data_IF_515920991515
#
_entry.id   IF_515920991515
#
_cell.length_a   1.000
_cell.length_b   1.000
_cell.length_c   1.000
_cell.angle_alpha   90.00
_cell.angle_beta   90.00
_cell.angle_gamma   90.00
#
_symmetry.space_group_name_H-M   'P 1'
#
loop_
_entity.id
_entity.type
_entity.pdbx_description
1 polymer ?
#
# COMPACT_ATOMS: atom_id res chain seq x y z
N UNK A 1 4.54 16.29 7.62
CA UNK A 1 6.30 16.00 7.11
C UNK A 1 6.64 15.44 7.71
N UNK A 2 7.07 14.68 7.15
CA UNK A 2 8.44 13.17 7.48
C UNK A 2 9.65 14.17 8.26
N UNK A 3 9.71 13.67 9.40
CA UNK A 3 10.67 14.00 10.34
C UNK A 3 12.04 13.57 10.25
N UNK A 4 12.31 12.42 9.57
CA UNK A 4 13.41 11.76 8.28
C UNK A 4 14.33 12.59 7.17
N UNK A 5 12.80 12.78 6.59
CA UNK A 5 13.26 13.35 5.37
C UNK A 5 13.80 14.95 5.78
N UNK A 6 12.98 15.68 6.76
CA UNK A 6 13.79 17.51 7.00
C UNK A 6 14.75 17.01 7.81
N UNK A 7 15.21 16.20 8.74
CA UNK A 7 16.80 16.20 9.32
C UNK A 7 17.83 15.61 7.98
N UNK A 8 16.94 14.77 7.48
CA UNK A 8 18.49 14.44 5.97
C UNK A 8 18.07 15.92 5.47
N UNK A 9 17.37 16.96 5.08
CA UNK A 9 17.66 17.84 4.19
C UNK A 9 18.25 18.62 4.69
N UNK A 10 18.03 18.92 6.64
CA UNK A 10 19.30 19.99 7.13
C UNK A 10 20.67 19.14 6.98
N UNK A 11 20.77 18.29 7.26
CA UNK A 11 21.76 17.22 6.90
C UNK A 11 22.62 17.95 5.76
N UNK A 12 21.64 17.90 4.77
CA UNK A 12 22.51 17.87 3.50
C UNK A 12 22.93 19.29 2.67
N UNK A 13 22.36 20.11 3.48
CA UNK A 13 22.66 21.91 3.45
C UNK A 13 23.56 22.04 4.27
N UNK A 14 23.87 21.20 5.55
CA UNK A 14 25.59 21.26 6.29
C UNK A 14 26.41 20.71 5.60
N UNK A 15 26.12 19.48 4.61
CA UNK A 15 27.31 19.01 3.99
C UNK A 15 27.86 20.05 2.54
N UNK A 16 26.63 20.81 2.33
CA UNK A 16 26.96 21.61 1.24
C UNK A 16 27.81 23.00 1.63
N UNK A 17 27.20 23.13 2.70
CA UNK A 17 28.40 24.18 3.47
C UNK A 17 29.68 23.89 3.65
N UNK A 18 29.92 22.48 3.89
CA UNK A 18 30.86 21.92 4.04
C UNK A 18 31.77 21.55 2.64
N UNK A 19 31.35 21.76 1.52
CA UNK A 19 32.16 21.39 0.47
C UNK A 19 32.40 22.61 -0.04
N UNK A 20 31.83 24.20 0.48
CA UNK A 20 31.91 25.10 -0.03
C UNK A 20 32.81 25.80 0.84
N UNK A 21 33.05 25.43 1.94
CA UNK A 21 34.30 25.41 2.43
C UNK A 21 35.78 24.50 2.24
N UNK A 22 35.45 23.87 1.58
CA UNK A 22 36.42 22.90 1.02
C UNK A 22 37.00 21.59 1.87
N UNK A 23 36.10 21.44 2.29
CA UNK A 23 35.86 20.22 3.52
C UNK A 23 35.44 18.93 2.39
N UNK A 24 34.57 19.17 1.45
CA UNK A 24 34.26 18.21 1.10
C UNK A 24 34.75 18.62 -0.51
N UNK A 25 34.78 17.87 -1.59
CA UNK A 25 34.72 18.05 -3.15
C UNK A 25 33.23 18.88 -3.34
N UNK A 26 33.42 19.00 -4.23
CA UNK A 26 32.26 19.85 -4.97
C UNK A 26 31.42 19.33 -5.46
N UNK A 27 31.84 18.17 -6.36
CA UNK A 27 31.15 16.89 -7.12
C UNK A 27 30.74 15.98 -6.28
N UNK A 28 30.60 15.98 -5.12
CA UNK A 28 30.20 14.63 -3.89
C UNK A 28 28.75 14.36 -3.96
N UNK A 29 28.30 13.36 -4.59
CA UNK A 29 26.99 12.44 -4.25
C UNK A 29 26.54 12.20 -2.89
N UNK A 30 25.23 12.60 -2.95
CA UNK A 30 24.67 12.74 -1.54
C UNK A 30 23.54 12.05 -1.43
N UNK A 31 23.69 10.59 -2.53
CA UNK A 31 22.17 10.01 -2.91
C UNK A 31 22.44 8.91 -1.95
N UNK A 32 23.52 8.69 -1.58
CA UNK A 32 23.56 7.48 -0.79
C UNK A 32 23.84 7.74 0.51
N UNK A 33 23.38 8.81 1.14
CA UNK A 33 23.43 9.31 2.25
C UNK A 33 21.47 9.28 3.32
N UNK A 34 21.44 8.59 4.20
CA UNK A 34 20.48 7.79 5.07
C UNK A 34 20.10 8.68 6.42
N UNK A 35 19.01 9.00 6.70
CA UNK A 35 18.73 9.29 7.90
C UNK A 35 17.55 8.06 8.31
N UNK A 36 17.91 7.69 9.47
CA UNK A 36 16.99 6.14 9.64
C UNK A 36 17.08 5.72 11.40
N UNK A 37 15.80 5.04 12.03
CA UNK A 37 15.63 4.66 13.19
C UNK A 37 17.40 4.49 13.31
N UNK A 38 17.01 4.25 14.78
CA UNK A 38 18.83 3.66 15.19
C UNK A 38 18.20 2.07 15.68
N UNK A 39 19.36 1.53 15.67
CA UNK A 39 19.08 -0.17 16.22
C UNK A 39 18.82 -0.26 17.05
N UNK A 40 18.90 0.36 18.10
CA UNK A 40 18.97 0.39 19.52
C UNK A 40 18.37 1.81 19.97
N UNK A 41 17.20 2.06 20.69
CA UNK A 41 16.24 3.36 20.97
C UNK A 41 17.41 4.20 21.88
N UNK A 42 18.23 3.15 22.74
CA UNK A 42 19.62 3.68 24.00
C UNK A 42 20.33 5.19 22.91
N UNK A 43 20.22 5.23 21.85
CA UNK A 43 21.15 5.93 20.68
C UNK A 43 20.53 7.11 19.85
N UNK A 44 19.57 7.67 20.65
CA UNK A 44 18.78 8.63 20.15
C UNK A 44 17.88 8.51 19.16
N UNK A 45 17.22 9.22 18.71
CA UNK A 45 15.86 9.33 17.33
C UNK A 45 16.12 9.23 16.23
N UNK A 46 17.14 9.21 15.88
CA UNK A 46 17.89 9.41 14.45
C UNK A 46 19.62 8.86 14.25
N UNK A 47 19.78 8.07 13.04
CA UNK A 47 21.00 7.58 12.88
C UNK A 47 21.39 8.35 11.67
N UNK A 48 22.54 8.77 11.00
CA UNK A 48 23.11 8.89 9.88
C UNK A 48 23.90 8.11 9.25
N UNK A 49 24.40 7.64 8.10
CA UNK A 49 25.01 7.10 7.79
C UNK A 49 26.53 8.11 6.84
N UNK A 50 26.16 9.05 7.25
CA UNK A 50 26.84 10.57 5.96
C UNK A 50 28.80 10.32 6.54
N UNK A 51 29.16 10.50 7.25
CA UNK A 51 30.55 9.77 7.39
C UNK A 51 30.93 8.79 6.98
N UNK A 52 30.11 7.86 7.02
CA UNK A 52 30.79 6.48 6.37
C UNK A 52 30.85 6.41 4.76
N UNK A 53 30.03 7.13 4.42
CA UNK A 53 29.11 6.95 2.68
C UNK A 53 30.94 8.03 2.00
N UNK A 54 30.66 9.29 3.16
CA UNK A 54 31.60 10.61 2.42
C UNK A 54 33.25 10.05 2.71
N UNK A 55 33.43 9.57 3.42
CA UNK A 55 34.61 9.64 4.30
C UNK A 55 35.89 8.81 2.67
N UNK A 56 35.44 8.26 1.84
CA UNK A 56 35.65 7.59 1.12
C UNK A 56 36.43 8.54 -0.02
N UNK A 57 35.15 9.54 -0.22
CA UNK A 57 35.55 10.90 -1.36
C UNK A 57 36.72 11.59 -0.62
N UNK A 58 36.97 11.83 0.27
CA UNK A 58 37.93 12.57 0.81
C UNK A 58 39.00 12.38 1.70
N UNK A 59 39.76 10.73 1.62
CA UNK A 59 40.63 10.34 1.80
C UNK A 59 40.89 10.50 3.48
N UNK A 60 39.59 10.64 4.57
CA UNK A 60 39.73 11.27 5.55
C UNK A 60 38.80 10.21 6.15
N UNK A 61 39.54 9.56 7.91
CA UNK A 61 38.55 8.63 8.53
C UNK A 61 37.38 8.96 8.85
N UNK A 62 36.81 7.97 8.26
CA UNK A 62 35.22 8.17 8.97
C UNK A 62 34.58 8.57 10.58
N UNK A 63 35.73 8.46 11.14
CA UNK A 63 35.09 9.15 12.89
C UNK A 63 35.79 10.83 12.91
N UNK A 64 36.57 11.16 12.03
CA UNK A 64 36.90 12.26 11.73
C UNK A 64 35.87 13.19 11.16
N UNK A 65 35.37 12.54 9.90
CA UNK A 65 34.55 13.27 9.56
C UNK A 65 33.23 13.55 9.94
N UNK A 66 32.59 12.75 10.68
CA UNK A 66 31.98 12.34 11.57
C UNK A 66 32.42 13.62 12.58
N UNK A 67 32.55 13.57 13.32
CA UNK A 67 33.28 15.04 14.27
C UNK A 67 32.69 16.39 13.35
N UNK A 68 33.56 16.27 12.81
CA UNK A 68 33.18 17.68 11.61
C UNK A 68 31.71 17.70 11.63
N UNK A 69 30.91 16.85 10.91
CA UNK A 69 29.53 16.87 10.71
C UNK A 69 28.64 16.96 12.08
N UNK A 70 28.87 16.39 13.14
CA UNK A 70 28.53 16.37 14.72
C UNK A 70 28.29 17.76 15.22
N UNK A 71 29.42 18.69 15.22
CA UNK A 71 29.65 19.99 15.20
C UNK A 71 28.70 20.90 14.63
N UNK A 72 28.84 20.62 13.44
CA UNK A 72 27.48 21.39 12.57
C UNK A 72 26.46 21.21 12.79
N UNK A 73 25.85 19.98 13.10
CA UNK A 73 24.57 19.45 13.15
C UNK A 73 24.29 19.65 14.87
N UNK A 74 25.01 20.18 15.58
CA UNK A 74 24.86 20.18 16.95
C UNK A 74 24.41 21.60 17.43
N UNK A 75 24.65 22.96 16.38
CA UNK A 75 24.23 24.02 16.09
C UNK A 75 22.86 24.24 15.49
N UNK A 76 22.28 23.21 15.05
CA UNK A 76 20.92 23.69 14.73
C UNK A 76 19.90 23.20 15.62
N UNK A 77 18.72 23.99 16.03
CA UNK A 77 18.07 24.14 16.98
C UNK A 77 17.18 22.70 17.31
N UNK A 78 16.77 22.48 16.18
CA UNK A 78 15.86 21.21 16.44
C UNK A 78 16.33 19.88 17.04
N UNK A 79 18.09 19.90 16.84
CA UNK A 79 18.64 19.18 17.62
C UNK A 79 19.46 18.95 19.01
N UNK A 80 19.18 17.70 19.94
CA UNK A 80 19.15 18.53 21.22
C UNK A 80 20.90 17.64 21.48
N UNK A 81 21.03 16.69 20.69
CA UNK A 81 22.68 16.00 21.09
C UNK A 81 22.74 15.12 20.16
N UNK A 82 24.25 15.29 19.74
CA UNK A 82 24.81 14.26 18.81
C UNK A 82 26.11 13.46 19.05
N UNK A 83 25.95 12.07 19.06
CA UNK A 83 26.99 10.86 19.72
C UNK A 83 27.68 10.38 18.40
N UNK A 84 28.89 10.23 18.61
CA UNK A 84 29.76 9.28 17.40
C UNK A 84 29.28 7.48 18.16
N UNK A 85 28.96 7.12 16.85
CA UNK A 85 29.24 5.52 17.12
C UNK A 85 29.74 4.49 16.20
N UNK A 86 30.09 3.53 16.90
CA UNK A 86 31.06 3.07 15.59
C UNK A 86 32.18 3.42 14.94
N UNK A 87 32.71 2.90 14.11
CA UNK A 87 33.25 3.35 12.85
C UNK A 87 32.70 4.80 12.44
N UNK A 88 31.59 5.22 12.61
CA UNK A 88 31.17 6.91 11.83
C UNK A 88 29.79 6.91 12.07
N UNK A 89 29.24 6.15 12.75
CA UNK A 89 27.31 6.40 12.61
C UNK A 89 27.39 7.68 13.49
N UNK A 90 26.44 8.47 13.34
CA UNK A 90 25.95 9.51 13.79
C UNK A 90 24.69 9.82 14.09
N UNK A 91 24.78 9.70 15.69
CA UNK A 91 23.14 9.46 15.98
C UNK A 91 22.73 11.05 16.77
N UNK A 92 21.47 11.13 16.34
CA UNK A 92 20.93 12.62 16.79
C UNK A 92 19.76 12.26 18.00
N UNK A 93 19.86 12.49 18.26
CA UNK A 93 18.70 13.04 19.63
C UNK A 93 17.95 14.67 19.33
N UNK A 94 16.73 14.46 19.24
CA UNK A 94 16.09 15.49 18.43
C UNK A 94 15.70 16.58 20.06
N UNK A 95 15.21 17.56 20.14
CA UNK A 95 14.48 19.05 20.93
C UNK A 95 13.44 18.06 21.13
N UNK A 96 13.09 18.79 22.50
CA UNK A 96 11.64 18.51 22.70
C UNK A 96 10.71 19.31 22.42
N UNK A 97 11.18 21.04 21.86
CA UNK A 97 10.48 21.46 20.80
C UNK A 97 10.19 21.37 19.52
N UNK A 98 11.24 20.54 18.76
CA UNK A 98 10.40 19.98 17.50
C UNK A 98 9.68 18.95 17.83
N UNK A 99 9.61 18.09 18.75
CA UNK A 99 8.47 16.81 19.10
C UNK A 99 7.23 17.77 19.19
N UNK A 100 7.32 18.66 20.05
CA UNK A 100 6.11 19.21 20.01
C UNK A 100 5.53 20.48 18.71
N UNK A 101 6.37 20.45 18.15
CA UNK A 101 5.78 20.84 16.71
C UNK A 101 5.50 19.83 15.70
N UNK A 102 5.83 18.72 15.81
CA UNK A 102 5.58 17.64 15.02
C UNK A 102 4.16 17.41 15.40
N UNK A 103 4.06 16.75 16.69
CA UNK A 103 2.89 16.74 17.83
C UNK A 103 1.90 18.13 16.82
N UNK A 104 1.87 19.55 17.34
CA UNK A 104 1.45 20.14 16.54
C UNK A 104 0.86 20.25 15.30
N UNK A 105 1.50 19.70 14.19
CA UNK A 105 1.54 19.33 12.89
C UNK A 105 0.44 18.16 13.00
N UNK A 106 0.40 16.85 13.69
CA UNK A 106 -0.27 15.80 13.46
C UNK A 106 -1.52 16.28 13.99
N UNK A 107 -1.92 17.11 15.20
CA UNK A 107 -3.06 17.59 15.20
C UNK A 107 -3.90 18.40 14.19
N UNK A 108 -2.78 19.63 13.76
CA UNK A 108 -3.49 20.48 13.03
C UNK A 108 -4.12 19.03 11.07
N UNK A 109 -3.03 18.60 10.49
CA UNK A 109 -3.35 17.68 10.02
C UNK A 109 -4.86 16.72 9.93
N UNK A 110 -4.41 16.05 11.17
CA UNK A 110 -5.77 15.22 11.54
C UNK A 110 -5.27 14.06 10.53
N UNK A 111 -6.07 13.42 9.89
CA UNK A 111 -6.15 11.91 8.97
C UNK A 111 -5.53 12.56 7.85
N UNK A 112 -4.86 13.55 7.44
CA UNK A 112 -4.17 14.35 6.25
C UNK A 112 -2.57 13.70 6.83
N UNK A 113 -2.30 13.48 7.90
CA UNK A 113 -0.73 13.93 8.21
C UNK A 113 -0.06 12.73 7.69
N UNK A 114 1.12 12.42 7.39
CA UNK A 114 1.53 11.44 6.67
C UNK A 114 1.32 11.56 5.03
N UNK A 115 0.27 11.96 4.22
CA UNK A 115 0.25 12.31 3.37
C UNK A 115 1.34 12.42 2.41
N UNK A 116 1.75 11.89 0.81
CA UNK A 116 2.49 11.80 0.41
C UNK A 116 2.55 12.44 -0.82
N UNK A 117 3.10 12.94 -1.99
CA UNK A 117 2.90 13.26 -2.96
C UNK A 117 3.67 12.72 -4.42
N UNK A 118 4.31 11.23 -3.51
CA UNK A 118 5.31 10.30 -4.11
C UNK A 118 4.59 9.95 -5.86
N UNK A 119 3.17 9.79 -5.57
CA UNK A 119 2.54 9.49 -6.82
C UNK A 119 2.61 9.88 -7.79
N UNK A 120 2.72 11.70 -7.39
CA UNK A 120 3.20 12.48 -8.67
C UNK A 120 2.00 12.34 -9.35
N UNK A 121 0.28 12.33 -8.88
CA UNK A 121 -0.53 11.99 -9.63
C UNK A 121 -1.02 10.92 -11.23
N UNK A 122 0.26 10.20 -10.81
CA UNK A 122 -0.06 8.73 -11.91
C UNK A 122 -1.61 8.18 -11.93
N UNK A 123 -1.67 7.57 -12.46
CA UNK A 123 -2.70 7.09 -12.98
C UNK A 123 -2.20 5.49 -12.63
N UNK A 124 -3.20 4.93 -11.35
CA UNK A 124 -3.10 3.74 -11.14
C UNK A 124 -4.63 2.83 -11.32
N UNK A 125 -4.94 1.85 -11.94
CA UNK A 125 -6.12 0.77 -11.74
C UNK A 125 -5.45 -0.01 -11.03
N UNK A 126 -6.70 -0.70 -9.79
CA UNK A 126 -6.43 -1.71 -8.75
C UNK A 126 -7.64 -2.37 -8.89
N UNK A 127 -7.81 -3.27 -9.55
CA UNK A 127 -8.77 -4.66 -9.79
C UNK A 127 -8.25 -5.10 -8.49
N UNK A 128 -9.35 -5.56 -7.82
CA UNK A 128 -9.40 -6.67 -6.85
C UNK A 128 -10.53 -7.28 -6.45
N UNK A 129 -11.09 -8.40 -5.96
CA UNK A 129 -12.23 -9.21 -5.35
C UNK A 129 -12.48 -9.80 -6.77
N UNK A 130 -13.12 -9.22 -8.14
CA UNK A 130 -13.47 -9.83 -9.41
C UNK A 130 -14.03 -11.07 -9.47
N UNK A 131 -14.79 -11.90 -8.48
CA UNK A 131 -15.11 -13.28 -8.32
C UNK A 131 -16.44 -13.38 -9.15
N UNK A 132 -16.23 -14.42 -9.72
CA UNK A 132 -17.34 -15.36 -10.96
C UNK A 132 -18.61 -15.14 -9.87
N UNK A 133 -19.59 -15.16 -10.48
CA UNK A 133 -20.67 -15.06 -10.16
C UNK A 133 -21.43 -16.31 -10.25
N UNK A 134 -20.94 -17.35 -9.20
CA UNK A 134 -21.19 -18.68 -9.04
C UNK A 134 -21.71 -19.50 -7.61
N UNK A 135 -21.49 -18.31 -6.68
CA UNK A 135 -22.35 -18.01 -5.64
C UNK A 135 -21.80 -17.03 -4.68
N UNK A 136 -22.32 -17.01 -3.63
CA UNK A 136 -22.24 -16.12 -2.33
C UNK A 136 -20.89 -15.25 -2.05
N UNK A 137 -20.35 -14.44 -2.11
CA UNK A 137 -19.05 -14.31 -1.55
C UNK A 137 -18.75 -15.03 -0.26
N UNK A 138 -17.31 -15.07 -0.32
CA UNK A 138 -16.91 -15.66 1.24
C UNK A 138 -15.44 -15.65 1.21
N UNK A 139 -15.24 -15.84 2.74
CA UNK A 139 -13.69 -14.92 3.18
C UNK A 139 -12.61 -15.14 2.24
N UNK A 140 -12.75 -15.71 1.73
CA UNK A 140 -11.48 -15.83 0.73
C UNK A 140 -11.93 -14.60 -0.39
N UNK A 141 -12.98 -14.14 -0.71
CA UNK A 141 -13.40 -13.16 -1.72
C UNK A 141 -12.95 -11.73 -0.48
N UNK A 142 -13.42 -11.70 0.37
CA UNK A 142 -13.46 -11.05 1.73
C UNK A 142 -11.66 -10.14 1.97
N UNK A 143 -11.24 -11.39 2.10
CA UNK A 143 -9.78 -11.25 2.23
C UNK A 143 -9.12 -10.45 0.64
N UNK A 144 -9.58 -10.57 -0.49
CA UNK A 144 -9.21 -9.88 -1.68
C UNK A 144 -9.59 -8.19 -1.57
N UNK A 145 -11.04 -8.41 -0.93
CA UNK A 145 -11.52 -7.17 -0.79
C UNK A 145 -10.70 -5.77 0.21
N UNK A 146 -10.62 -6.10 1.54
CA UNK A 146 -9.99 -5.51 2.40
C UNK A 146 -8.10 -5.61 1.85
N UNK A 147 -7.31 -6.09 1.43
CA UNK A 147 -6.11 -6.08 0.82
C UNK A 147 -6.33 -4.70 -0.37
N UNK A 148 -7.43 -5.18 -1.17
CA UNK A 148 -7.33 -4.07 -2.57
C UNK A 148 -7.84 -3.14 -2.58
N UNK A 149 -8.72 -2.90 -0.91
CA UNK A 149 -9.04 -1.38 -0.89
C UNK A 149 -7.96 -1.01 -0.24
N UNK A 150 -7.61 -1.45 1.03
CA UNK A 150 -6.43 -0.79 1.61
C UNK A 150 -5.06 -0.59 1.02
N UNK A 151 -4.90 -1.00 -0.49
CA UNK A 151 -3.64 -0.84 -1.31
C UNK A 151 -4.19 0.32 -2.43
N UNK A 152 -5.34 0.01 -3.00
CA UNK A 152 -6.18 1.19 -3.45
C UNK A 152 -5.74 2.97 -2.47
N UNK A 153 -6.36 2.34 -1.47
CA UNK A 153 -6.18 3.81 0.22
C UNK A 153 -4.85 4.18 -0.01
N UNK A 154 -4.12 2.99 0.42
CA UNK A 154 -2.39 3.86 0.47
C UNK A 154 -1.76 4.14 -0.78
N UNK A 155 -2.24 4.00 -1.78
CA UNK A 155 -1.59 4.65 -3.20
C UNK A 155 -2.19 5.89 -3.30
N UNK A 156 -3.28 6.11 -3.09
CA UNK A 156 -4.13 7.58 -3.14
C UNK A 156 -3.70 8.50 -2.05
N UNK A 157 -3.50 7.82 -1.08
CA UNK A 157 -2.65 8.24 -0.03
C UNK A 157 -1.23 8.96 -0.21
N UNK A 158 -0.71 8.18 -1.02
CA UNK A 158 0.41 8.21 -1.37
C UNK A 158 1.03 9.25 -2.86
N UNK A 159 -0.32 9.67 -3.02
CA UNK A 159 -0.39 11.35 -4.57
C UNK A 159 -0.64 10.35 -5.66
N UNK A 160 -1.20 8.72 -6.10
CA UNK A 160 -1.46 8.63 -6.90
C UNK A 160 -2.91 8.76 -7.40
N UNK A 161 -3.62 9.24 -8.52
CA UNK A 161 -5.22 9.25 -8.71
C UNK A 161 -5.54 7.69 -9.38
N UNK A 162 -5.98 6.94 -7.99
CA UNK A 162 -6.67 5.38 -8.08
C UNK A 162 -8.00 5.10 -8.70
N UNK A 163 -7.97 4.47 -10.08
CA UNK A 163 -9.30 3.91 -9.95
C UNK A 163 -9.18 2.36 -9.41
N UNK A 164 -10.38 2.29 -8.79
CA UNK A 164 -10.84 0.71 -8.43
C UNK A 164 -11.09 0.61 -9.21
N UNK A 165 -11.59 -0.82 -9.83
CA UNK A 165 -11.96 -1.42 -10.84
C UNK A 165 -12.32 -3.19 -10.02
N UNK A 166 -13.95 -3.36 -10.54
CA UNK A 166 -14.74 -4.67 -9.97
C UNK A 166 -14.72 -5.31 -11.53
N UNK A 167 -13.69 -6.51 -12.05
CA UNK A 167 -14.06 -7.06 -13.06
C UNK A 167 -15.74 -8.08 -12.76
N UNK A 168 -16.53 -7.72 -13.83
CA UNK A 168 -17.95 -8.26 -13.83
C UNK A 168 -17.64 -9.83 -14.87
N UNK A 169 -17.41 -11.33 -14.53
CA UNK A 169 -17.19 -11.71 -15.11
C UNK A 169 -18.58 -12.66 -15.43
N UNK A 170 -19.57 -12.16 -16.56
CA UNK A 170 -20.97 -11.91 -16.98
C UNK A 170 -20.97 -14.06 -18.30
N UNK A 171 -19.58 -13.74 -18.60
CA UNK A 171 -19.83 -15.09 -19.47
C UNK A 171 -18.84 -16.42 -18.93
N UNK A 172 -18.51 -17.24 -20.11
CA UNK A 172 -17.92 -18.42 -20.28
C UNK A 172 -18.70 -19.78 -19.38
N UNK A 173 -17.89 -21.08 -19.94
CA UNK A 173 -18.31 -22.21 -18.78
C UNK A 173 -18.77 -22.25 -17.52
N UNK A 174 -18.30 -21.31 -16.63
CA UNK A 174 -18.68 -21.13 -14.88
C UNK A 174 -20.62 -20.60 -15.25
N UNK A 175 -20.73 -19.74 -16.30
CA UNK A 175 -22.53 -19.06 -15.90
C UNK A 175 -22.67 -20.52 -16.99
N UNK A 176 -22.38 -20.63 -17.97
CA UNK A 176 -23.39 -21.83 -18.48
C UNK A 176 -23.59 -23.10 -17.55
N UNK A 177 -22.45 -23.39 -16.81
CA UNK A 177 -22.54 -24.42 -15.43
C UNK A 177 -23.94 -23.80 -14.33
N UNK A 178 -23.61 -22.31 -14.21
CA UNK A 178 -24.48 -22.03 -13.19
C UNK A 178 -25.83 -21.62 -13.57
N UNK A 179 -26.21 -21.15 -14.79
CA UNK A 179 -27.61 -21.71 -15.71
C UNK A 179 -28.01 -23.17 -15.41
N UNK A 180 -27.35 -23.83 -16.12
CA UNK A 180 -27.50 -24.95 -15.66
C UNK A 180 -28.41 -25.99 -14.25
N UNK A 181 -27.36 -25.82 -13.61
CA UNK A 181 -27.76 -25.62 -12.01
C UNK A 181 -29.01 -24.95 -11.23
N UNK A 182 -29.18 -23.68 -11.74
CA UNK A 182 -30.79 -23.39 -11.46
C UNK A 182 -31.89 -24.19 -12.49
N UNK A 183 -31.43 -24.53 -13.37
CA UNK A 183 -32.84 -24.99 -14.48
C UNK A 183 -33.03 -26.66 -13.99
N UNK A 184 -31.93 -27.18 -13.28
CA UNK A 184 -32.15 -28.60 -11.91
C UNK A 184 -32.82 -27.89 -10.73
N UNK A 185 -32.71 -27.12 -10.21
CA UNK A 185 -33.49 -26.41 -9.31
C UNK A 185 -35.02 -25.79 -9.73
N UNK A 186 -34.81 -25.40 -10.83
CA UNK A 186 -36.66 -24.76 -11.71
C UNK A 186 -37.47 -25.83 -11.80
N UNK A 187 -36.71 -27.73 -12.21
CA UNK A 187 -37.54 -28.58 -12.34
C UNK A 187 -37.76 -29.00 -11.49
N UNK A 188 -36.59 -29.27 -10.15
CA UNK A 188 -37.00 -29.62 -8.55
C UNK A 188 -38.40 -29.08 -8.26
N UNK A 189 -38.74 -27.37 -8.58
CA UNK A 189 -39.49 -26.86 -8.20
C UNK A 189 -40.71 -27.87 -8.51
N UNK A 190 -40.86 -28.16 -9.48
CA UNK A 190 -41.96 -28.94 -10.26
C UNK A 190 -42.16 -30.31 -9.52
N UNK A 191 -41.63 -30.88 -8.76
CA UNK A 191 -41.77 -31.92 -8.37
C UNK A 191 -40.49 -33.27 -9.21
N UNK A 192 -39.95 -32.47 -10.28
CA UNK A 192 -39.05 -33.24 -10.88
C UNK A 192 -37.76 -34.37 -9.94
N UNK A 193 -37.67 -35.53 -10.42
CA UNK A 193 -36.42 -35.68 -9.67
C UNK A 193 -35.44 -35.63 -10.33
N UNK A 194 -34.31 -34.88 -9.86
CA UNK A 194 -33.17 -34.11 -10.83
C UNK A 194 -31.64 -35.27 -10.00
N UNK A 195 -30.86 -34.74 -11.00
CA UNK A 195 -30.04 -35.17 -10.29
C UNK A 195 -28.58 -34.20 -10.46
N UNK A 196 -27.86 -34.27 -9.73
CA UNK A 196 -26.62 -32.96 -9.67
C UNK A 196 -25.38 -33.69 -10.22
N UNK A 197 -25.14 -33.38 -11.39
CA UNK A 197 -23.79 -34.30 -12.32
C UNK A 197 -22.53 -33.19 -11.46
N UNK A 198 -21.40 -33.62 -11.18
CA UNK A 198 -20.12 -33.54 -11.11
C UNK A 198 -20.29 -32.75 -11.74
N UNK A 199 -19.30 -31.29 -11.24
CA UNK A 199 -18.79 -29.49 -11.52
C UNK A 199 -20.44 -29.00 -11.11
N UNK A 200 -21.79 -29.32 -11.38
CA UNK A 200 -22.84 -28.72 -10.86
C UNK A 200 -22.61 -27.93 -9.91
N UNK A 201 -23.43 -26.64 -9.39
CA UNK A 201 -23.56 -25.81 -8.05
C UNK A 201 -24.79 -26.69 -7.58
N UNK A 202 -24.93 -27.13 -6.27
CA UNK A 202 -25.97 -27.68 -5.79
C UNK A 202 -26.53 -27.21 -4.86
N UNK A 203 -25.78 -25.93 -4.52
CA UNK A 203 -26.49 -25.04 -3.26
C UNK A 203 -27.64 -24.43 -3.34
N UNK A 204 -28.14 -24.33 -2.15
CA UNK A 204 -29.24 -23.90 -1.87
C UNK A 204 -29.71 -22.41 -2.02
N UNK A 205 -28.55 -21.52 -2.29
CA UNK A 205 -28.87 -20.23 -2.51
C UNK A 205 -29.46 -20.36 -3.89
N UNK A 206 -29.30 -21.00 -4.51
CA UNK A 206 -30.16 -21.26 -6.10
C UNK A 206 -31.42 -21.75 -5.82
N UNK A 207 -31.82 -22.09 -4.41
CA UNK A 207 -33.47 -22.36 -4.58
C UNK A 207 -34.55 -21.31 -4.75
N UNK A 208 -34.03 -20.16 -3.68
CA UNK A 208 -35.30 -19.01 -3.84
C UNK A 208 -34.75 -18.04 -5.26
N UNK A 209 -33.61 -18.57 -6.68
CA UNK A 209 -33.69 -18.24 -7.85
C UNK A 209 -34.76 -18.62 -8.78
N UNK A 210 -34.77 -19.82 -8.23
CA UNK A 210 -35.35 -21.24 -9.07
C UNK A 210 -36.75 -20.77 -9.12
N UNK A 211 -37.03 -20.51 -7.69
CA UNK A 211 -38.53 -20.48 -7.35
C UNK A 211 -39.16 -18.91 -8.20
N UNK A 212 -38.19 -17.94 -7.56
CA UNK A 212 -38.39 -16.39 -8.73
C UNK A 212 -38.94 -16.69 -10.13
N UNK A 213 -37.62 -17.83 -10.89
CA UNK A 213 -37.66 -17.84 -12.16
C UNK A 213 -39.02 -18.87 -12.52
N UNK A 214 -39.78 -19.86 -11.72
CA UNK A 214 -40.76 -20.33 -11.80
C UNK A 214 -42.26 -19.39 -11.57
N UNK A 215 -42.23 -18.83 -10.68
CA UNK A 215 -43.21 -17.46 -10.67
C UNK A 215 -43.34 -16.49 -12.01
N UNK A 216 -41.88 -16.25 -12.91
CA UNK A 216 -41.36 -15.69 -13.65
C UNK A 216 -42.39 -16.29 -14.86
N UNK A 217 -42.55 -17.44 -15.32
CA UNK A 217 -42.40 -18.12 -16.44
C UNK A 217 -43.38 -19.45 -16.48
N UNK A 218 -43.42 -19.70 -15.20
CA UNK A 218 -44.55 -20.72 -15.06
C UNK A 218 -43.81 -22.24 -15.76
N UNK A 219 -44.64 -23.05 -16.16
CA UNK A 219 -43.87 -24.38 -16.49
C UNK A 219 -43.50 -24.05 -18.04
N UNK A 220 -43.18 -23.26 -18.45
CA UNK A 220 -42.75 -22.65 -19.77
C UNK A 220 -41.48 -23.41 -19.84
N UNK A 221 -40.42 -23.32 -19.37
CA UNK A 221 -39.19 -24.40 -19.54
C UNK A 221 -38.83 -25.05 -19.80
N UNK A 222 -40.14 -26.01 -19.54
CA UNK A 222 -40.26 -27.74 -19.20
C UNK A 222 -40.50 -28.30 -20.28
N UNK A 223 -41.21 -27.69 -21.15
CA UNK A 223 -40.95 -28.50 -22.38
C UNK A 223 -40.50 -27.48 -23.50
N UNK A 224 -40.38 -26.04 -23.58
CA UNK A 224 -39.77 -25.54 -25.10
C UNK A 224 -38.24 -25.89 -25.01
N UNK A 225 -37.90 -25.44 -26.38
CA UNK A 225 -36.65 -25.57 -26.99
C UNK A 225 -36.58 -24.46 -26.76
N UNK A 226 -34.46 -24.09 -26.83
CA UNK A 226 -34.58 -22.57 -27.30
C UNK A 226 -34.52 -22.77 -28.78
N UNK A 227 -35.25 -21.67 -29.50
CA UNK A 227 -35.39 -21.10 -30.93
C UNK A 227 -33.80 -21.09 -31.37
N UNK A 228 -33.36 -21.52 -33.11
CA UNK A 228 -32.65 -21.20 -32.65
C UNK A 228 -32.44 -19.44 -33.16
N UNK A 229 -33.32 -18.73 -33.26
CA UNK A 229 -33.86 -16.88 -33.10
C UNK A 229 -33.38 -16.73 -31.68
N UNK A 230 -33.08 -17.16 -30.76
CA UNK A 230 -32.95 -16.76 -29.42
C UNK A 230 -31.49 -17.34 -28.85
N UNK A 231 -30.93 -18.01 -29.68
CA UNK A 231 -29.25 -18.14 -29.74
C UNK A 231 -28.35 -16.48 -30.17
#
# INVERSE_FOLDING_TARGET
MNLFTHVREILIDILHDLSTQGILPADTDFSQITVEPPKDSRHGDMATNAAMVLSKSVETKPRELAKIISESLSQNEIVLSVDIAGPGFINISLSEACWHSLLSSVLLNGINFGRSNIGYSKKVNVEFVSANPTGPLHVGHTRGAVFGDALASLLSYSGYEVTREYYINDGGAQVDVLARSVFLRYQEAFGKEVVFEDGTYPGDYLIPIALKLKDKVGDCLLYTSPSPRDA
#
